data_IF_522842645596
#
_entry.id   IF_522842645596
#
_cell.length_a   1.000
_cell.length_b   1.000
_cell.length_c   1.000
_cell.angle_alpha   90.00
_cell.angle_beta   90.00
_cell.angle_gamma   90.00
#
_symmetry.space_group_name_H-M   'P 1'
#
loop_
_entity.id
_entity.type
_entity.pdbx_description
1 polymer ?
#
# COMPACT_ATOMS: atom_id res chain seq x y z
N UNK A 1 -13.37 -4.14 -37.53
CA UNK A 1 -12.36 -3.78 -36.77
C UNK A 1 -12.98 -3.10 -35.56
N UNK A 2 -12.95 -3.37 -34.10
CA UNK A 2 -12.87 -5.00 -33.91
C UNK A 2 -13.26 -4.73 -32.22
N UNK A 3 -13.55 -6.06 -32.22
CA UNK A 3 -14.57 -6.05 -30.83
C UNK A 3 -14.63 -6.42 -29.73
N UNK A 4 -14.74 -5.92 -28.57
CA UNK A 4 -14.65 -6.01 -27.35
C UNK A 4 -14.59 -7.16 -26.81
N UNK A 5 -13.93 -7.53 -26.53
CA UNK A 5 -14.02 -9.59 -26.14
C UNK A 5 -14.78 -9.32 -24.64
N UNK A 6 -16.46 -9.73 -24.47
CA UNK A 6 -16.45 -10.16 -23.26
C UNK A 6 -16.10 -11.51 -22.82
N UNK A 7 -15.06 -11.41 -22.34
CA UNK A 7 -14.62 -12.06 -21.55
C UNK A 7 -16.21 -13.22 -20.48
N UNK A 8 -17.07 -13.72 -20.30
CA UNK A 8 -17.52 -14.79 -19.92
C UNK A 8 -16.54 -15.61 -19.05
N UNK A 9 -16.92 -15.50 -17.73
CA UNK A 9 -15.87 -16.25 -16.92
C UNK A 9 -17.07 -17.51 -16.74
N UNK A 10 -16.30 -18.20 -17.44
CA UNK A 10 -17.31 -19.89 -16.92
C UNK A 10 -17.12 -20.29 -15.60
N UNK A 11 -17.69 -21.11 -15.22
CA UNK A 11 -17.35 -22.02 -13.45
C UNK A 11 -17.85 -21.37 -12.07
N UNK A 12 -19.34 -21.46 -12.01
CA UNK A 12 -19.80 -21.67 -10.55
C UNK A 12 -19.08 -22.81 -10.43
N UNK A 13 -18.47 -23.43 -9.19
CA UNK A 13 -18.63 -24.61 -8.63
C UNK A 13 -18.75 -24.14 -7.20
N UNK A 14 -20.16 -24.36 -6.61
CA UNK A 14 -20.97 -24.49 -5.66
C UNK A 14 -20.75 -25.92 -5.28
N UNK A 15 -19.19 -26.46 -4.44
CA UNK A 15 -19.83 -27.03 -3.57
C UNK A 15 -19.40 -27.32 -2.44
N UNK A 16 -19.51 -27.32 -1.26
CA UNK A 16 -19.37 -27.11 -0.15
C UNK A 16 -18.68 -27.78 0.74
N UNK A 17 -17.54 -27.75 0.84
CA UNK A 17 -16.87 -28.45 1.95
C UNK A 17 -15.78 -27.50 2.64
N UNK A 18 -15.87 -27.72 4.14
CA UNK A 18 -14.89 -27.20 5.15
C UNK A 18 -15.09 -25.72 5.63
N UNK A 19 -16.37 -25.53 6.23
CA UNK A 19 -16.02 -24.48 7.73
C UNK A 19 -15.01 -25.05 8.36
N UNK A 20 -13.90 -24.69 8.55
CA UNK A 20 -12.84 -24.55 9.23
C UNK A 20 -11.33 -23.80 8.77
N UNK A 21 -11.52 -22.50 9.69
CA UNK A 21 -10.12 -21.67 9.83
C UNK A 21 -9.73 -21.17 8.86
N UNK A 22 -10.29 -20.17 8.00
CA UNK A 22 -9.77 -18.82 7.33
C UNK A 22 -9.27 -18.10 7.52
N UNK A 23 -7.96 -18.32 7.79
CA UNK A 23 -6.80 -17.07 8.15
C UNK A 23 -7.34 -15.75 7.28
N UNK A 24 -6.87 -14.89 8.13
CA UNK A 24 -8.17 -13.28 7.71
C UNK A 24 -6.55 -12.80 6.81
N UNK A 25 -6.33 -13.72 5.73
CA UNK A 25 -5.73 -13.14 4.31
C UNK A 25 -5.45 -14.35 3.19
N UNK A 26 -7.01 -13.99 2.47
CA UNK A 26 -7.37 -14.50 1.59
C UNK A 26 -7.12 -13.31 0.40
N UNK A 27 -6.23 -12.51 0.19
CA UNK A 27 -6.24 -11.80 -0.82
C UNK A 27 -5.12 -12.61 -1.70
N UNK A 28 -5.16 -13.00 -3.29
CA UNK A 28 -4.19 -13.04 -3.45
C UNK A 28 -2.82 -11.89 -3.61
N UNK A 29 -1.81 -12.09 -3.06
CA UNK A 29 -0.69 -11.10 -3.23
C UNK A 29 -0.27 -11.31 -4.17
N UNK A 30 -1.18 -10.19 -5.28
CA UNK A 30 -0.55 -9.63 -6.31
C UNK A 30 1.01 -8.90 -5.57
N UNK A 31 2.06 -9.71 -6.18
CA UNK A 31 3.58 -9.67 -5.45
C UNK A 31 4.01 -8.33 -6.67
N UNK A 32 3.71 -7.25 -5.89
CA UNK A 32 4.37 -5.82 -6.65
C UNK A 32 5.82 -5.68 -6.88
N UNK A 33 6.21 -6.14 -7.04
CA UNK A 33 8.20 -5.61 -6.96
C UNK A 33 8.23 -4.29 -6.52
N UNK A 34 9.20 -4.15 -5.39
CA UNK A 34 9.20 -2.60 -4.96
C UNK A 34 9.66 -1.45 -6.08
N UNK A 35 9.30 -0.58 -6.25
CA UNK A 35 9.85 0.37 -7.56
C UNK A 35 11.39 1.13 -6.99
N UNK A 36 12.01 1.12 -8.10
CA UNK A 36 12.98 2.01 -7.97
C UNK A 36 12.79 3.46 -7.25
N UNK A 37 13.22 3.84 -6.19
CA UNK A 37 13.29 5.09 -5.06
C UNK A 37 14.79 5.29 -4.83
N UNK A 38 14.94 6.93 -4.94
CA UNK A 38 16.02 7.40 -4.74
C UNK A 38 16.60 7.00 -3.01
N UNK A 39 18.10 6.72 -2.60
CA UNK A 39 18.27 6.45 -1.72
C UNK A 39 18.12 7.66 -0.55
N UNK A 40 17.33 6.74 0.68
CA UNK A 40 17.66 7.97 1.68
C UNK A 40 18.68 8.03 2.48
N UNK A 41 19.19 9.14 2.57
CA UNK A 41 20.72 9.16 3.59
C UNK A 41 20.20 8.38 4.66
N UNK A 42 21.54 7.91 5.38
CA UNK A 42 21.52 7.28 6.50
C UNK A 42 22.09 7.85 7.48
N UNK A 43 21.73 7.50 8.65
CA UNK A 43 22.70 8.08 10.33
C UNK A 43 22.28 9.45 10.09
N UNK A 44 23.32 10.02 10.48
CA UNK A 44 23.80 11.41 11.06
C UNK A 44 22.50 12.76 10.09
N UNK A 45 22.85 12.54 8.25
CA UNK A 45 22.29 12.95 7.62
C UNK A 45 20.79 12.83 7.69
N UNK A 46 20.51 11.35 7.78
CA UNK A 46 18.92 10.89 8.12
C UNK A 46 18.09 12.21 9.32
N UNK A 47 18.99 12.22 10.34
CA UNK A 47 18.29 13.16 11.39
C UNK A 47 18.07 14.24 11.34
N UNK A 48 19.27 14.87 10.05
CA UNK A 48 18.98 16.71 9.95
C UNK A 48 17.82 16.55 9.04
N UNK A 49 17.30 16.15 8.14
CA UNK A 49 16.29 15.53 7.08
C UNK A 49 15.10 16.04 8.30
N UNK A 50 14.64 14.57 8.79
CA UNK A 50 13.95 14.63 9.65
C UNK A 50 13.72 15.80 10.79
N UNK A 51 14.61 16.59 11.36
CA UNK A 51 14.34 17.83 12.22
C UNK A 51 13.91 19.44 11.64
N UNK A 52 15.03 19.13 10.36
CA UNK A 52 14.07 20.14 9.68
C UNK A 52 12.76 19.84 9.12
N UNK A 53 12.26 19.20 8.78
CA UNK A 53 10.80 18.14 8.61
C UNK A 53 9.89 18.75 9.81
N UNK A 54 10.33 18.07 11.08
CA UNK A 54 9.52 18.16 12.19
C UNK A 54 9.47 19.86 12.95
N UNK A 55 10.46 19.75 12.73
CA UNK A 55 10.59 21.70 13.55
C UNK A 55 10.84 22.86 12.90
N UNK A 56 11.60 23.07 12.04
CA UNK A 56 11.99 24.02 11.23
C UNK A 56 11.32 24.60 9.98
N UNK A 57 10.34 23.31 9.39
CA UNK A 57 9.61 23.53 7.89
C UNK A 57 8.42 23.00 8.10
N UNK A 58 7.82 23.52 9.61
CA UNK A 58 6.64 22.52 10.00
C UNK A 58 5.12 23.29 9.14
N UNK A 59 4.94 22.25 7.63
CA UNK A 59 3.67 22.45 7.37
C UNK A 59 2.23 22.95 8.56
N UNK A 60 1.78 24.47 8.64
CA UNK A 60 0.58 24.50 9.41
C UNK A 60 -0.04 23.16 9.41
N UNK A 61 -0.50 22.52 9.93
CA UNK A 61 -1.46 21.79 10.59
C UNK A 61 -2.82 22.50 11.66
N UNK A 62 -4.02 22.98 10.90
CA UNK A 62 -5.30 23.51 11.69
C UNK A 62 -5.44 21.88 12.74
N UNK A 63 -5.34 22.47 14.01
CA UNK A 63 -5.14 21.21 14.93
C UNK A 63 -3.81 20.39 15.52
N UNK A 64 -4.15 19.28 16.18
CA UNK A 64 -2.75 18.81 16.28
C UNK A 64 -2.37 17.99 15.13
N UNK A 65 -0.41 18.13 15.37
CA UNK A 65 0.07 17.35 13.94
C UNK A 65 0.15 15.83 13.98
N UNK A 66 -0.74 15.55 12.20
CA UNK A 66 -0.56 14.24 11.87
C UNK A 66 0.61 13.99 11.46
N UNK A 67 1.91 12.57 11.48
CA UNK A 67 2.99 12.49 11.26
C UNK A 67 3.29 12.00 9.71
N UNK A 68 1.71 11.66 9.12
CA UNK A 68 1.25 11.35 7.58
C UNK A 68 0.11 11.38 7.44
N UNK A 69 -0.43 12.30 6.64
CA UNK A 69 -1.91 12.63 6.02
C UNK A 69 -1.86 11.32 5.17
N UNK A 70 -3.09 10.84 5.57
CA UNK A 70 -3.82 9.66 4.84
C UNK A 70 -4.02 9.98 3.19
#
# INVERSE_FOLDING_TARGET
MGKYPLNLNPCLNINEAATENRHPNCHPEIQVEPQEKKKTPKGRAYKRVLYTRRFVNVTMTGGKRKVHPD
#
